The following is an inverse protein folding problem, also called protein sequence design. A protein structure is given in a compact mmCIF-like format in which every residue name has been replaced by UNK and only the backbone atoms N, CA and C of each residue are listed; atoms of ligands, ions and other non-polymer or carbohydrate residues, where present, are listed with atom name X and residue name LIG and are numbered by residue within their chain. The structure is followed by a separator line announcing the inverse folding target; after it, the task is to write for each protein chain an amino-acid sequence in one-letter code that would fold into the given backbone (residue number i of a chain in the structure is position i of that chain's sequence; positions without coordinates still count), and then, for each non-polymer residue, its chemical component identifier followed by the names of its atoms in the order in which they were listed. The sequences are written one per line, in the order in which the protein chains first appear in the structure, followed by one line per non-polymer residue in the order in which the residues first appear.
data_IF_132717302878
#
_entry.id   IF_132717302878
#
_cell.length_a   1.000
_cell.length_b   1.000
_cell.length_c   1.000
_cell.angle_alpha   90.00
_cell.angle_beta   90.00
_cell.angle_gamma   90.00
#
_symmetry.space_group_name_H-M   'P 1'
#
loop_
_entity.id
_entity.type
_entity.pdbx_description
1 polymer ?
#
# COMPACT_ATOMS: atom_id res chain seq x y z
N UNK A 1 10.69 -36.71 -21.88
CA UNK A 1 9.63 -35.92 -21.72
C UNK A 1 9.36 -36.29 -20.36
N UNK A 2 9.64 -37.00 -19.33
CA UNK A 2 9.27 -37.26 -17.67
C UNK A 2 9.72 -35.42 -17.34
N UNK A 3 10.64 -35.45 -17.78
CA UNK A 3 11.48 -34.06 -16.92
C UNK A 3 10.57 -32.95 -17.80
N UNK A 4 10.31 -32.46 -18.30
CA UNK A 4 9.55 -31.66 -18.39
C UNK A 4 7.84 -30.94 -17.94
N UNK A 5 7.54 -32.32 -17.17
CA UNK A 5 6.94 -32.29 -16.25
C UNK A 5 7.13 -31.26 -14.57
N UNK A 6 8.27 -31.98 -14.26
CA UNK A 6 8.41 -31.25 -12.99
C UNK A 6 9.00 -29.72 -13.36
N UNK A 7 9.61 -29.59 -14.59
CA UNK A 7 9.93 -28.14 -14.67
C UNK A 7 8.75 -26.89 -14.59
N UNK A 8 7.40 -27.58 -15.24
CA UNK A 8 6.03 -26.57 -14.85
C UNK A 8 5.84 -26.36 -13.58
N UNK A 9 5.94 -27.39 -12.49
CA UNK A 9 5.71 -27.10 -11.04
C UNK A 9 6.23 -25.87 -10.75
N UNK A 10 7.65 -26.05 -10.46
CA UNK A 10 8.49 -25.24 -9.35
C UNK A 10 8.03 -23.81 -9.86
N UNK A 11 8.65 -23.38 -11.36
CA UNK A 11 8.44 -22.14 -11.24
C UNK A 11 7.01 -21.11 -10.95
N UNK A 12 6.10 -21.63 -11.11
CA UNK A 12 4.75 -21.36 -10.60
C UNK A 12 4.46 -21.02 -9.37
N UNK A 13 5.14 -22.18 -8.93
CA UNK A 13 5.22 -21.45 -7.27
C UNK A 13 5.65 -20.15 -6.35
N UNK A 14 6.95 -20.33 -7.09
CA UNK A 14 7.67 -19.69 -6.98
C UNK A 14 8.50 -18.20 -6.51
N UNK A 15 6.87 -17.89 -7.94
CA UNK A 15 7.26 -16.44 -8.73
C UNK A 15 5.92 -15.42 -7.94
N UNK A 16 4.74 -16.47 -7.59
CA UNK A 16 3.61 -16.05 -6.94
C UNK A 16 3.78 -15.13 -5.83
N UNK A 17 4.51 -15.92 -5.16
CA UNK A 17 5.21 -14.78 -3.56
C UNK A 17 5.73 -13.75 -3.81
N UNK A 18 6.64 -13.68 -4.39
CA UNK A 18 7.39 -12.13 -4.79
C UNK A 18 6.42 -11.44 -5.33
N UNK A 19 5.29 -11.74 -5.82
CA UNK A 19 4.54 -10.73 -6.57
C UNK A 19 3.34 -10.00 -5.52
N UNK A 20 3.25 -11.06 -4.75
CA UNK A 20 1.96 -10.57 -4.04
C UNK A 20 3.31 -9.52 -3.02
N UNK A 21 4.03 -9.53 -2.79
CA UNK A 21 5.21 -8.67 -1.96
C UNK A 21 5.35 -6.96 -2.52
N UNK A 22 5.00 -7.30 -3.85
CA UNK A 22 5.12 -6.58 -4.71
C UNK A 22 3.92 -5.49 -5.09
N UNK A 23 3.19 -5.78 -5.10
CA UNK A 23 1.68 -5.54 -4.76
C UNK A 23 2.00 -4.47 -3.73
N UNK A 24 1.72 -5.16 -2.23
CA UNK A 24 1.81 -4.45 -1.05
C UNK A 24 2.49 -3.83 -0.79
N UNK A 25 3.85 -3.38 -1.38
CA UNK A 25 4.50 -2.53 -1.34
C UNK A 25 4.38 -1.32 -2.71
N UNK A 26 3.98 -1.52 -3.63
CA UNK A 26 2.98 -0.42 -4.44
C UNK A 26 1.80 0.32 -4.12
N UNK A 27 1.13 -0.59 -3.47
CA UNK A 27 0.25 0.08 -2.36
C UNK A 27 0.22 1.01 -1.55
N UNK A 28 1.43 0.82 -0.75
CA UNK A 28 1.49 1.62 0.61
C UNK A 28 2.48 2.68 -0.54
N UNK A 29 3.25 2.76 -1.56
CA UNK A 29 3.85 3.72 -1.78
C UNK A 29 2.98 4.44 -2.41
N UNK A 30 1.75 4.21 -2.99
CA UNK A 30 0.55 4.65 -3.45
C UNK A 30 -0.18 5.73 -2.39
N UNK A 31 -0.48 4.83 -1.48
CA UNK A 31 -1.07 5.64 -0.55
C UNK A 31 -0.47 6.79 0.25
N UNK A 32 0.90 6.43 0.56
CA UNK A 32 1.71 7.42 0.75
C UNK A 32 1.73 8.99 0.31
N UNK A 33 1.99 9.00 -0.96
CA UNK A 33 2.39 9.30 -1.84
C UNK A 33 0.79 10.40 -2.13
N UNK A 34 -0.17 9.59 -2.12
CA UNK A 34 -1.64 10.60 -2.09
C UNK A 34 -1.96 11.33 -0.87
N UNK A 35 -1.65 10.83 0.38
CA UNK A 35 -2.24 11.27 1.55
C UNK A 35 -0.91 12.68 1.81
N UNK A 36 0.47 12.13 1.18
CA UNK A 36 1.17 13.73 1.01
C UNK A 36 0.75 15.01 0.38
N UNK A 37 -0.09 14.42 -0.54
CA UNK A 37 -0.21 15.80 -1.68
C UNK A 37 -1.15 16.36 -0.61
N UNK A 38 -2.15 15.69 0.52
CA UNK A 38 -3.24 16.54 1.13
C UNK A 38 -2.79 17.49 2.44
N UNK A 39 -1.33 16.90 2.50
CA UNK A 39 -0.45 16.80 3.70
C UNK A 39 0.71 18.05 3.55
N UNK A 40 0.73 19.20 2.89
CA UNK A 40 1.90 19.75 2.78
C UNK A 40 3.05 20.73 3.81
N UNK A 41 2.57 20.65 4.85
CA UNK A 41 3.63 21.00 5.68
C UNK A 41 4.44 19.35 6.35
N UNK A 42 4.29 18.78 5.51
CA UNK A 42 5.00 16.83 6.12
C UNK A 42 6.26 16.90 5.07
N UNK A 43 6.64 18.48 4.33
CA UNK A 43 8.01 17.93 3.61
C UNK A 43 8.96 17.89 4.09
N UNK A 44 9.67 18.23 5.46
CA UNK A 44 10.55 17.80 6.33
C UNK A 44 10.58 16.63 6.66
N UNK A 45 9.59 15.64 6.55
CA UNK A 45 9.42 14.13 6.80
C UNK A 45 10.08 13.00 6.06
N UNK A 46 10.80 12.07 5.58
CA UNK A 46 10.74 10.92 4.38
C UNK A 46 9.72 10.38 4.29
N UNK A 47 9.78 10.12 3.14
CA UNK A 47 8.50 8.54 2.58
C UNK A 47 8.28 7.67 4.43
N UNK A 48 9.40 7.30 4.76
CA UNK A 48 9.33 6.34 5.73
C UNK A 48 8.83 7.20 7.27
N UNK A 49 9.39 8.33 7.44
CA UNK A 49 8.84 9.00 8.56
C UNK A 49 7.63 9.41 8.45
N UNK A 50 7.34 9.84 7.71
CA UNK A 50 5.31 10.36 7.21
C UNK A 50 5.09 8.88 7.66
N UNK A 51 5.11 7.79 6.66
CA UNK A 51 3.97 6.92 7.12
C UNK A 51 4.12 6.32 8.49
N UNK A 52 5.14 6.21 9.21
CA UNK A 52 4.97 6.08 10.52
C UNK A 52 4.27 6.99 11.46
N UNK A 53 4.70 8.04 11.07
CA UNK A 53 4.02 9.12 11.92
C UNK A 53 2.32 9.04 11.65
N UNK A 54 1.82 8.92 10.64
CA UNK A 54 0.75 8.25 9.76
C UNK A 54 0.35 7.17 10.96
N UNK A 55 0.82 6.06 10.98
CA UNK A 55 0.14 4.92 11.62
C UNK A 55 0.34 4.74 12.61
N UNK A 56 1.03 5.89 13.52
CA UNK A 56 0.77 6.41 14.65
C UNK A 56 -1.13 6.37 15.97
N UNK A 57 -1.55 6.81 14.73
CA UNK A 57 -2.91 7.09 14.99
C UNK A 57 -3.79 5.94 14.60
N UNK A 58 -4.45 4.95 15.80
CA UNK A 58 -5.65 4.11 15.51
C UNK A 58 -6.30 4.25 14.51
N UNK A 59 -7.10 5.66 14.15
CA UNK A 59 -7.98 6.33 13.03
C UNK A 59 -7.44 6.25 11.81
N UNK A 60 -6.26 6.46 11.85
CA UNK A 60 -5.63 6.34 11.03
C UNK A 60 -4.83 5.45 10.47
N UNK A 61 -4.75 4.29 10.72
CA UNK A 61 -4.65 2.51 10.47
C UNK A 61 -5.65 2.32 10.28
N UNK A 62 -6.68 2.25 10.42
CA UNK A 62 -8.19 1.71 9.94
C UNK A 62 -8.84 2.58 8.47
N UNK A 63 -8.65 3.67 8.25
CA UNK A 63 -8.01 4.60 7.04
C UNK A 63 -7.24 3.79 5.75
N UNK A 64 -6.22 3.66 6.23
CA UNK A 64 -5.22 2.89 5.13
C UNK A 64 -5.54 1.57 4.95
N UNK A 65 -5.63 0.79 5.75
CA UNK A 65 -6.64 -0.04 5.68
C UNK A 65 -7.93 -0.09 4.68
N UNK A 66 -8.90 0.68 5.05
CA UNK A 66 -9.73 0.63 4.18
C UNK A 66 -9.11 1.31 2.64
N UNK A 67 -8.00 2.07 2.70
CA UNK A 67 -7.60 2.41 1.51
C UNK A 67 -7.06 1.16 0.26
N UNK A 68 -6.30 0.65 1.26
CA UNK A 68 -5.70 -0.64 0.72
C UNK A 68 -6.83 -1.94 0.02
N UNK A 69 -8.10 -1.86 0.65
CA UNK A 69 -9.30 -2.61 0.21
C UNK A 69 -9.40 -2.21 -1.07
N UNK A 70 -9.71 -0.70 -0.85
CA UNK A 70 -10.43 -0.17 -2.09
C UNK A 70 -9.61 -0.03 -3.47
N UNK A 71 -8.42 0.09 -3.52
CA UNK A 71 -7.32 -0.08 -4.37
C UNK A 71 -7.38 -1.87 -4.83
N UNK A 72 -7.83 -2.78 -4.13
CA UNK A 72 -7.95 -4.18 -4.37
C UNK A 72 -9.04 -4.51 -4.84
N UNK A 73 -10.17 -3.44 -5.25
CA UNK A 73 -11.33 -3.80 -5.59
C UNK A 73 -11.47 -2.62 -6.84
N UNK A 74 -10.36 -1.76 -7.28
CA UNK A 74 -10.68 -0.48 -8.04
C UNK A 74 -11.94 -0.17 -7.86
N UNK A 75 -11.58 0.52 -6.55
CA UNK A 75 -12.80 1.16 -6.16
C UNK A 75 -12.77 2.47 -6.36
N UNK A 76 -12.43 3.74 -7.08
CA UNK A 76 -11.77 5.04 -6.67
C UNK A 76 -12.22 5.66 -5.75
N UNK A 77 -13.59 5.83 -5.61
CA UNK A 77 -14.60 6.71 -5.08
C UNK A 77 -14.63 6.24 -3.71
N UNK A 78 -14.25 4.78 -2.96
CA UNK A 78 -13.71 4.73 -1.85
C UNK A 78 -12.53 5.00 -1.50
N UNK A 79 -11.57 4.76 -2.40
CA UNK A 79 -9.61 5.32 -1.81
C UNK A 79 -10.28 6.55 -1.33
N UNK A 80 -10.33 6.98 -2.62
CA UNK A 80 -10.68 8.82 -2.51
C UNK A 80 -11.10 9.34 -1.13
N UNK A 81 -11.89 8.37 -0.30
CA UNK A 81 -12.75 9.08 0.97
C UNK A 81 -11.76 8.59 1.87
N UNK A 82 -11.16 6.80 1.86
CA UNK A 82 -10.29 6.68 2.72
C UNK A 82 -9.36 7.69 2.74
N UNK A 83 -8.86 7.94 1.64
CA UNK A 83 -7.37 8.96 1.67
C UNK A 83 -7.66 10.30 2.68
N UNK A 84 -8.84 10.68 2.04
CA UNK A 84 -9.60 12.04 3.31
C UNK A 84 -9.89 11.95 4.18
N UNK A 85 -10.32 10.85 4.73
CA UNK A 85 -9.84 10.62 6.18
C UNK A 85 -8.68 10.41 7.20
N UNK A 86 -7.89 10.08 6.02
CA UNK A 86 -6.17 10.08 7.04
C UNK A 86 -6.00 11.67 7.45
N UNK A 87 -5.74 11.54 8.86
CA UNK A 87 -5.25 13.07 9.43
C UNK A 87 -3.36 12.98 8.86
N UNK A 88 -3.45 14.31 9.25
CA UNK A 88 -1.86 14.47 8.46
C UNK A 88 -1.32 14.75 10.07
N UNK A 89 0.22 14.15 9.69
CA UNK A 89 0.94 14.08 10.80
C UNK A 89 1.33 15.60 11.36
N UNK A 90 1.91 15.58 12.47
CA UNK A 90 2.50 17.11 12.96
C UNK A 90 4.08 16.42 12.63
N UNK A 91 4.51 17.82 12.09
CA UNK A 91 5.92 17.74 11.74
C UNK A 91 6.92 17.18 12.44
#
# INVERSE_FOLDING_TARGET
ALSLAVCLVLPGVATAAPLSGLKFEQQKQQIVKDVRKNCPNSSALDDTQFANRVLESAENKTAVQSATRALDKNNSAAYQKAISAIACPMP
#
